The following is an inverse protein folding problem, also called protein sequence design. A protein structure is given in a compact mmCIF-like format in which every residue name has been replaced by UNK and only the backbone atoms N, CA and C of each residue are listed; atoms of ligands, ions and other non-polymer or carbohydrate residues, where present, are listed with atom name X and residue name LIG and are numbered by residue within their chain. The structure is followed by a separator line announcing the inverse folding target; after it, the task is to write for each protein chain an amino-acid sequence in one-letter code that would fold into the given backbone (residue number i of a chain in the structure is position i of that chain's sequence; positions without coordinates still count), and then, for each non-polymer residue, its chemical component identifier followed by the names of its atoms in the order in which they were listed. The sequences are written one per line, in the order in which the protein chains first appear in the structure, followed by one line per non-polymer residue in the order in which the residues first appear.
data_IF_070216568586
#
_entry.id   IF_070216568586
#
_cell.length_a   1.000
_cell.length_b   1.000
_cell.length_c   1.000
_cell.angle_alpha   90.00
_cell.angle_beta   90.00
_cell.angle_gamma   90.00
#
_symmetry.space_group_name_H-M   'P 1'
#
loop_
_entity.id
_entity.type
_entity.pdbx_description
1 polymer ?
#
# COMPACT_ATOMS: atom_id res chain seq x y z
N UNK A 1 -39.61 20.98 19.73
CA UNK A 1 -37.70 21.21 19.90
C UNK A 1 -36.68 20.25 19.38
N UNK A 2 -36.38 20.58 18.10
CA UNK A 2 -35.44 19.97 17.59
C UNK A 2 -34.20 20.02 17.63
N UNK A 3 -33.74 18.51 18.87
CA UNK A 3 -32.58 18.40 18.86
C UNK A 3 -31.17 18.86 17.97
N UNK A 4 -30.26 19.06 18.65
CA UNK A 4 -29.45 20.14 17.54
C UNK A 4 -28.39 18.82 17.37
N UNK A 5 -28.52 17.80 16.11
CA UNK A 5 -28.28 16.60 15.81
C UNK A 5 -26.49 17.32 15.49
N UNK A 6 -25.57 16.55 16.07
CA UNK A 6 -24.30 17.39 15.96
C UNK A 6 -23.95 15.89 14.51
N UNK A 7 -23.98 16.51 13.66
CA UNK A 7 -23.53 15.37 12.66
C UNK A 7 -21.91 16.09 12.59
N UNK A 8 -21.15 15.32 12.87
CA UNK A 8 -19.69 14.79 12.40
C UNK A 8 -18.54 14.06 13.75
N UNK A 9 -19.01 14.04 14.85
CA UNK A 9 -18.45 13.25 15.50
C UNK A 9 -18.74 11.40 15.53
N UNK A 10 -17.19 10.80 14.73
CA UNK A 10 -17.97 9.35 14.63
C UNK A 10 -17.89 8.27 16.25
N UNK A 11 -18.06 8.85 17.61
CA UNK A 11 -17.98 8.84 18.60
C UNK A 11 -18.97 8.98 20.00
N UNK A 12 -19.82 10.30 18.79
CA UNK A 12 -20.71 10.35 19.93
C UNK A 12 -21.93 9.51 19.87
N UNK A 13 -22.36 9.19 21.02
CA UNK A 13 -23.51 7.85 21.23
C UNK A 13 -25.17 8.47 21.25
N UNK A 14 -25.28 9.33 21.01
CA UNK A 14 -26.50 10.22 20.58
C UNK A 14 -27.16 10.33 19.27
N UNK A 15 -26.55 9.22 18.47
CA UNK A 15 -27.15 9.10 17.22
C UNK A 15 -29.02 8.72 17.54
N UNK A 16 -29.66 9.20 16.47
CA UNK A 16 -30.76 8.44 16.89
C UNK A 16 -30.63 6.78 15.60
N UNK A 17 -31.70 5.53 16.60
CA UNK A 17 -31.33 4.45 16.02
C UNK A 17 -31.33 4.00 14.43
N UNK A 18 -32.35 4.67 13.68
CA UNK A 18 -32.10 4.55 12.43
C UNK A 18 -30.73 4.60 11.97
N UNK A 19 -29.99 5.33 11.87
CA UNK A 19 -28.31 6.12 11.69
C UNK A 19 -27.70 4.53 11.83
N UNK A 20 -27.82 4.36 13.44
CA UNK A 20 -27.00 2.64 13.64
C UNK A 20 -27.65 1.42 12.81
N UNK A 21 -28.72 1.56 12.60
CA UNK A 21 -29.59 0.23 11.65
C UNK A 21 -28.74 0.51 10.74
N UNK A 22 -28.76 1.32 9.77
CA UNK A 22 -28.23 1.99 8.47
C UNK A 22 -26.83 1.50 8.66
N UNK A 23 -25.97 2.08 9.87
CA UNK A 23 -24.44 1.67 9.88
C UNK A 23 -24.15 0.09 10.21
N UNK A 24 -25.25 -0.95 10.76
CA UNK A 24 -25.72 -2.55 10.70
C UNK A 24 -25.43 -2.78 9.69
N UNK A 25 -26.12 -2.38 8.64
CA UNK A 25 -26.11 -3.29 6.91
C UNK A 25 -24.96 -2.40 6.39
N UNK A 26 -23.76 -1.44 6.59
CA UNK A 26 -22.52 -1.20 5.76
C UNK A 26 -21.50 -2.42 5.91
N UNK A 27 -20.90 -2.22 4.89
CA UNK A 27 -19.87 -3.42 4.57
C UNK A 27 -18.90 -3.52 5.44
N UNK A 28 -18.47 -2.26 5.96
CA UNK A 28 -17.51 -2.04 7.05
C UNK A 28 -17.01 -3.40 8.03
N UNK A 29 -15.83 -3.46 7.46
CA UNK A 29 -15.03 -4.79 8.16
C UNK A 29 -15.42 -6.04 7.92
N UNK A 30 -16.46 -6.02 6.45
CA UNK A 30 -16.69 -7.35 5.91
C UNK A 30 -16.16 -8.05 4.57
N UNK A 31 -15.36 -6.54 4.09
CA UNK A 31 -14.36 -7.58 3.21
C UNK A 31 -12.81 -8.13 3.43
N UNK A 32 -13.01 -8.55 2.21
CA UNK A 32 -11.48 -9.77 2.32
C UNK A 32 -10.18 -9.00 2.95
N UNK A 33 -10.25 -7.66 2.23
CA UNK A 33 -8.90 -6.40 2.88
C UNK A 33 -9.12 -5.86 3.79
N UNK A 34 -10.42 -6.25 4.96
CA UNK A 34 -10.70 -5.15 6.37
C UNK A 34 -9.64 -5.79 7.13
N UNK A 35 -8.94 -6.36 7.22
CA UNK A 35 -7.55 -6.52 8.30
C UNK A 35 -6.50 -5.71 7.79
N UNK A 36 -6.16 -5.25 6.10
CA UNK A 36 -5.22 -5.08 5.57
C UNK A 36 -5.54 -3.50 5.85
N UNK A 37 -7.06 -2.43 5.55
CA UNK A 37 -7.13 -1.67 5.97
C UNK A 37 -7.40 -1.39 7.77
N UNK A 38 -7.25 -2.13 8.64
CA UNK A 38 -7.75 -1.74 9.61
C UNK A 38 -5.77 -1.48 10.12
N UNK A 39 -5.15 -2.66 9.29
CA UNK A 39 -3.52 -2.25 9.67
C UNK A 39 -3.02 -1.07 9.02
N UNK A 40 -3.03 -0.93 7.44
CA UNK A 40 -2.81 0.93 7.37
C UNK A 40 -3.82 1.80 8.18
N UNK A 41 -5.15 1.75 8.79
CA UNK A 41 -5.35 2.69 9.73
C UNK A 41 -4.77 3.20 11.25
N UNK A 42 -4.20 1.61 11.54
CA UNK A 42 -3.57 1.51 12.66
C UNK A 42 -1.82 2.34 12.64
N UNK A 43 -1.36 2.31 10.90
CA UNK A 43 -0.48 3.12 10.99
C UNK A 43 -0.04 4.68 11.10
N UNK A 44 -1.40 5.24 11.13
CA UNK A 44 -1.71 6.50 11.02
C UNK A 44 -1.38 7.23 9.61
N UNK A 45 -1.14 6.37 8.66
CA UNK A 45 -0.26 7.09 7.68
C UNK A 45 -0.97 8.19 7.08
N UNK A 46 -2.19 8.74 7.15
CA UNK A 46 -2.89 9.67 6.97
C UNK A 46 -2.48 10.66 7.29
N UNK A 47 -2.76 10.75 9.14
CA UNK A 47 -2.32 11.73 10.14
C UNK A 47 -0.84 12.41 9.71
N UNK A 48 0.51 10.76 9.55
CA UNK A 48 1.46 11.72 9.71
C UNK A 48 2.21 12.07 8.35
N UNK A 49 1.30 11.78 6.88
CA UNK A 49 2.00 11.98 5.52
C UNK A 49 1.11 12.13 4.81
N UNK A 50 -0.18 11.85 4.92
CA UNK A 50 -1.38 12.00 3.83
C UNK A 50 -1.87 13.54 4.02
N UNK A 51 -1.72 14.34 5.22
CA UNK A 51 -2.52 15.40 5.74
C UNK A 51 -2.05 16.79 5.33
N UNK A 52 -0.63 16.75 5.03
CA UNK A 52 -0.03 17.62 4.30
C UNK A 52 0.18 17.63 3.32
N UNK A 53 0.43 18.41 2.14
CA UNK A 53 0.78 18.26 0.65
C UNK A 53 2.11 18.23 0.30
N UNK A 54 3.14 18.75 1.27
CA UNK A 54 4.86 18.53 0.98
C UNK A 54 4.95 17.27 1.47
N UNK A 55 4.11 16.68 2.35
CA UNK A 55 4.55 15.31 2.77
C UNK A 55 4.45 14.54 1.93
N UNK A 56 2.92 14.39 1.97
CA UNK A 56 2.31 13.55 0.78
C UNK A 56 2.87 13.43 -0.54
N UNK A 57 3.78 14.50 -1.12
CA UNK A 57 4.15 14.61 -2.31
C UNK A 57 5.70 13.79 -1.92
N UNK A 58 6.31 14.00 -0.82
CA UNK A 58 7.87 13.54 -0.76
C UNK A 58 7.51 12.18 -0.54
N UNK A 59 6.10 11.23 0.08
CA UNK A 59 6.06 10.09 0.50
C UNK A 59 5.77 9.15 -0.99
N UNK A 60 4.66 9.91 -2.59
CA UNK A 60 4.86 9.65 -3.16
C UNK A 60 6.00 8.91 -4.51
N UNK A 61 6.61 9.86 -4.18
CA UNK A 61 7.81 9.72 -5.10
C UNK A 61 8.80 9.23 -4.05
N UNK A 62 9.31 9.36 -3.10
CA UNK A 62 10.25 8.39 -2.29
C UNK A 62 9.40 6.76 -2.63
N UNK A 63 8.09 6.72 -2.37
CA UNK A 63 7.40 5.36 -2.49
C UNK A 63 7.47 4.99 -3.70
N UNK A 64 7.03 5.57 -4.79
CA UNK A 64 7.22 5.40 -6.38
C UNK A 64 9.06 4.86 -6.62
N UNK A 65 10.02 5.57 -6.23
CA UNK A 65 11.14 5.33 -6.17
C UNK A 65 11.79 3.82 -5.73
N UNK A 66 11.27 3.68 -4.54
CA UNK A 66 11.85 2.25 -4.07
C UNK A 66 10.71 1.25 -4.51
N UNK A 67 9.50 1.49 -5.18
CA UNK A 67 8.89 0.42 -5.07
C UNK A 67 9.26 0.12 -6.82
N UNK A 68 9.40 1.29 -7.53
CA UNK A 68 10.35 0.65 -8.79
C UNK A 68 11.33 -0.06 -8.95
N UNK A 69 12.22 0.70 -8.24
CA UNK A 69 13.73 -0.21 -7.65
C UNK A 69 13.51 -1.57 -7.41
N UNK A 70 12.66 -1.90 -6.28
CA UNK A 70 12.44 -2.98 -5.93
C UNK A 70 11.64 -4.12 -6.68
N UNK A 71 10.85 -3.58 -8.16
CA UNK A 71 10.08 -4.01 -8.44
C UNK A 71 10.95 -4.87 -10.06
N UNK A 72 11.42 -3.83 -10.45
CA UNK A 72 12.59 -3.80 -11.42
C UNK A 72 13.76 -4.97 -10.88
N UNK A 73 14.18 -4.87 -9.67
CA UNK A 73 15.62 -6.03 -9.29
C UNK A 73 14.75 -7.67 -8.90
N UNK A 74 13.13 -7.56 -8.55
CA UNK A 74 12.77 -8.68 -8.35
C UNK A 74 12.69 -9.41 -9.78
N UNK A 75 11.90 -8.87 -10.92
CA UNK A 75 11.90 -9.33 -12.04
C UNK A 75 13.28 -9.79 -12.65
N UNK A 76 14.02 -8.77 -12.37
CA UNK A 76 15.55 -9.09 -13.04
C UNK A 76 15.60 -10.53 -12.42
N UNK A 77 16.18 -11.08 -11.21
CA UNK A 77 16.52 -11.76 -10.34
C UNK A 77 15.28 -13.34 -10.69
N UNK A 78 14.20 -12.95 -11.21
CA UNK A 78 13.23 -14.28 -11.31
C UNK A 78 13.73 -14.13 -12.70
N UNK A 79 13.93 -13.45 -13.89
CA UNK A 79 14.24 -13.46 -15.17
C UNK A 79 15.80 -13.90 -15.21
N UNK A 80 16.88 -14.06 -14.51
CA UNK A 80 17.99 -14.51 -14.49
C UNK A 80 17.86 -16.00 -14.08
N UNK A 81 17.13 -16.18 -12.89
CA UNK A 81 17.08 -17.62 -12.05
C UNK A 81 16.42 -18.39 -12.98
N UNK A 82 15.25 -18.61 -14.30
CA UNK A 82 14.55 -18.78 -14.73
C UNK A 82 15.95 -18.91 -16.71
N UNK A 83 16.94 -17.91 -16.84
CA UNK A 83 17.72 -18.02 -17.72
C UNK A 83 19.14 -18.10 -17.41
N UNK A 84 18.99 -18.85 -16.75
CA UNK A 84 20.66 -19.21 -15.99
C UNK A 84 21.36 -20.54 -17.06
N UNK A 85 22.39 -20.58 -17.49
CA UNK A 85 22.92 -20.57 -18.31
C UNK A 85 23.32 -19.99 -19.73
N UNK A 86 22.33 -19.33 -20.13
CA UNK A 86 22.11 -18.43 -21.57
C UNK A 86 22.82 -17.71 -21.14
N UNK A 87 22.99 -16.20 -20.02
CA UNK A 87 23.33 -14.82 -19.70
C UNK A 87 24.87 -15.06 -20.20
N UNK A 88 25.14 -13.60 -21.05
CA UNK A 88 26.06 -13.31 -20.93
C UNK A 88 27.25 -13.73 -19.50
N UNK A 89 26.62 -13.22 -18.33
CA UNK A 89 27.57 -13.64 -17.19
C UNK A 89 27.68 -15.15 -16.64
N UNK A 90 26.81 -15.51 -17.29
CA UNK A 90 27.19 -17.06 -17.06
C UNK A 90 27.92 -17.76 -17.89
N UNK A 91 28.39 -17.62 -19.28
CA UNK A 91 29.71 -17.84 -20.39
C UNK A 91 30.17 -16.74 -20.71
N UNK A 92 31.13 -16.91 -19.47
CA UNK A 92 32.39 -16.18 -19.41
C UNK A 92 33.50 -16.43 -21.42
N UNK A 93 33.31 -15.66 -21.66
CA UNK A 93 34.56 -15.93 -22.90
C UNK A 93 35.90 -16.67 -22.52
N UNK A 94 36.31 -17.49 -23.02
CA UNK A 94 37.42 -18.03 -22.99
C UNK A 94 38.32 -17.59 -23.80
N UNK A 95 39.65 -16.83 -23.88
CA UNK A 95 40.62 -16.69 -24.80
C UNK A 95 40.77 -17.76 -25.88
N UNK A 96 41.50 -18.01 -26.79
CA UNK A 96 41.79 -19.34 -27.29
C UNK A 96 43.06 -19.06 -26.61
N UNK A 97 44.15 -20.34 -26.60
CA UNK A 97 45.25 -20.40 -26.18
C UNK A 97 46.09 -19.92 -27.17
N UNK A 98 47.32 -19.21 -27.52
CA UNK A 98 48.24 -18.58 -28.19
C UNK A 98 48.98 -19.51 -29.01
N UNK A 99 49.01 -20.08 -30.13
CA UNK A 99 49.92 -21.36 -30.64
C UNK A 99 51.08 -20.91 -30.18
#
# INVERSE_FOLDING_TARGET
MFRRIKFGNPFADDYPEWIWRGLKNSRKGKDMFAPFFRLLNATKIYDYVLKNNWSYWMFVVSGGMVTSYVWSETWNKIWRSVNRGKLYNDVPYVYPEEE
#
